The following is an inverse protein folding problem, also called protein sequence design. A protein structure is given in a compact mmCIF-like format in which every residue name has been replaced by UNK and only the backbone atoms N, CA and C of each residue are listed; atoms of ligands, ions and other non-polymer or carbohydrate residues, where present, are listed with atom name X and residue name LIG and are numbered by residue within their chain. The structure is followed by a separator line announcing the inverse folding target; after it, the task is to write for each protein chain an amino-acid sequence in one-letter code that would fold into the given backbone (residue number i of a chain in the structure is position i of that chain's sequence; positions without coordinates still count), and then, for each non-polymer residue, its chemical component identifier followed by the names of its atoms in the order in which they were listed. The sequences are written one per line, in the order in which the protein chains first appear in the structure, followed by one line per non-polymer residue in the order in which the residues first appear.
data_IF_437502299571
#
_entry.id   IF_437502299571
#
_cell.length_a   1.000
_cell.length_b   1.000
_cell.length_c   1.000
_cell.angle_alpha   90.00
_cell.angle_beta   90.00
_cell.angle_gamma   90.00
#
_symmetry.space_group_name_H-M   'P 1'
#
loop_
_entity.id
_entity.type
_entity.pdbx_description
1 polymer ?
#
# COMPACT_ATOMS: atom_id res chain seq x y z
N UNK A 1 11.78 -6.53 -1.85
CA UNK A 1 10.45 -6.17 -2.57
C UNK A 1 10.08 -5.40 -1.83
N UNK A 2 9.13 -4.90 -2.67
CA UNK A 2 7.73 -3.72 -2.37
C UNK A 2 6.59 -4.87 -2.21
N UNK A 3 6.33 -4.57 -0.73
CA UNK A 3 5.09 -5.08 -0.46
C UNK A 3 5.06 -5.04 1.21
N UNK A 4 4.22 -5.79 1.91
CA UNK A 4 3.98 -5.74 3.12
C UNK A 4 4.33 -6.91 3.93
N UNK A 5 4.52 -8.03 2.95
CA UNK A 5 5.28 -9.14 3.30
C UNK A 5 6.67 -9.25 2.74
N UNK A 6 7.80 -9.28 3.80
CA UNK A 6 9.24 -9.83 3.15
C UNK A 6 9.79 -11.17 3.11
N UNK A 7 10.58 -11.29 2.33
CA UNK A 7 11.42 -12.73 2.62
C UNK A 7 11.74 -13.29 3.41
N UNK A 8 11.39 -14.47 4.22
CA UNK A 8 11.11 -14.88 4.94
C UNK A 8 10.29 -14.24 6.16
N UNK A 9 9.65 -13.61 5.78
CA UNK A 9 8.57 -12.96 7.07
C UNK A 9 7.52 -13.86 7.96
N UNK A 10 7.60 -13.79 8.80
CA UNK A 10 6.77 -14.39 9.96
C UNK A 10 5.02 -14.39 9.43
N UNK A 11 5.03 -13.32 8.83
CA UNK A 11 3.45 -12.97 7.75
C UNK A 11 3.64 -13.64 6.76
N UNK A 12 2.33 -14.20 6.59
CA UNK A 12 2.00 -15.00 5.02
C UNK A 12 0.88 -14.89 4.41
N UNK A 13 0.87 -14.78 3.31
CA UNK A 13 -0.26 -14.55 2.80
C UNK A 13 -1.25 -15.81 2.65
N UNK A 14 -2.70 -15.05 3.04
CA UNK A 14 -3.64 -16.16 2.90
C UNK A 14 -4.21 -15.96 1.78
N UNK A 15 -5.28 -14.76 1.26
CA UNK A 15 -5.69 -14.76 0.46
C UNK A 15 -5.28 -13.16 -0.19
N UNK A 16 -5.91 -12.79 -1.63
CA UNK A 16 -6.32 -11.49 -2.09
C UNK A 16 -7.26 -10.87 -1.71
N UNK A 17 -7.94 -10.14 -1.94
CA UNK A 17 -9.65 -9.95 -1.42
C UNK A 17 -9.64 -9.05 -2.74
N UNK A 18 -10.94 -8.19 -3.33
CA UNK A 18 -10.89 -7.22 -3.98
C UNK A 18 -10.48 -5.82 -3.68
N UNK A 19 -9.90 -4.83 -4.89
CA UNK A 19 -9.22 -3.84 -4.54
C UNK A 19 -10.16 -3.32 -3.82
N UNK A 20 -9.58 -1.89 -2.69
CA UNK A 20 -10.45 -0.74 -2.62
C UNK A 20 -10.00 0.21 -2.49
N UNK A 21 -10.35 1.64 -3.15
CA UNK A 21 -9.88 2.46 -2.89
C UNK A 21 -8.69 2.79 -3.69
N UNK A 22 -8.55 2.36 -4.59
CA UNK A 22 -6.99 2.43 -5.39
C UNK A 22 -5.96 1.72 -5.19
N UNK A 23 -6.31 0.52 -3.99
CA UNK A 23 -5.35 -0.31 -3.18
C UNK A 23 -5.20 -1.65 -3.44
N UNK A 24 -4.26 -2.36 -3.23
CA UNK A 24 -4.48 -3.51 -3.45
C UNK A 24 -5.00 -4.49 -1.82
N UNK A 25 -6.02 -5.29 -1.73
CA UNK A 25 -6.11 -5.76 -0.79
C UNK A 25 -5.85 -7.78 -0.66
N UNK A 26 -5.22 -7.83 1.05
CA UNK A 26 -4.94 -8.98 1.11
C UNK A 26 -5.02 -9.37 2.63
N UNK A 27 -5.22 -10.36 3.02
CA UNK A 27 -5.47 -11.46 3.99
C UNK A 27 -4.02 -11.64 4.75
N UNK A 28 -3.45 -11.86 5.23
CA UNK A 28 -1.99 -11.89 6.05
C UNK A 28 -2.23 -13.42 7.41
N UNK A 29 -1.60 -14.14 7.48
CA UNK A 29 -1.70 -14.52 8.73
C UNK A 29 -0.30 -14.55 9.84
N UNK A 30 0.23 -14.55 10.64
CA UNK A 30 1.38 -14.69 11.02
C UNK A 30 1.03 -16.17 12.40
N UNK A 31 2.09 -16.52 13.40
CA UNK A 31 1.91 -17.60 14.03
C UNK A 31 0.96 -17.45 14.86
N UNK A 32 -0.08 -18.04 15.46
CA UNK A 32 -1.24 -17.98 16.75
C UNK A 32 -2.37 -17.58 15.73
N UNK A 33 -3.64 -17.18 16.27
CA UNK A 33 -4.53 -17.18 15.80
C UNK A 33 -4.88 -15.54 15.58
N UNK A 34 -4.25 -14.97 14.61
CA UNK A 34 -4.11 -13.90 13.98
C UNK A 34 -3.68 -13.51 12.64
N UNK A 35 -5.18 -13.35 12.31
CA UNK A 35 -5.59 -12.72 11.07
C UNK A 35 -5.62 -11.38 10.21
N UNK A 36 -5.16 -10.57 9.75
CA UNK A 36 -5.34 -9.21 9.10
C UNK A 36 -5.92 -9.07 7.99
N UNK A 37 -6.38 -8.17 7.32
CA UNK A 37 -6.68 -7.61 6.15
C UNK A 37 -5.61 -6.33 6.42
N UNK A 38 -4.83 -6.33 4.79
CA UNK A 38 -4.15 -4.86 5.12
C UNK A 38 -4.24 -4.66 3.43
N UNK A 39 -4.61 -3.81 3.25
CA UNK A 39 -4.73 -2.36 2.12
C UNK A 39 -3.03 -2.11 1.96
N UNK A 40 -2.81 -1.68 0.83
CA UNK A 40 -1.41 -1.15 0.24
C UNK A 40 -1.96 -0.23 -1.15
N UNK A 41 -0.97 0.80 -0.90
CA UNK A 41 -0.55 1.68 -2.04
C UNK A 41 0.86 2.50 -2.17
N UNK A 42 1.16 2.04 -3.18
CA UNK A 42 2.67 3.43 -3.46
C UNK A 42 1.93 4.63 -4.37
N UNK A 43 2.64 5.83 -3.28
CA UNK A 43 2.60 6.89 -4.09
C UNK A 43 4.42 6.70 -5.06
N UNK A 44 4.34 6.93 -6.12
CA UNK A 44 5.57 7.30 -6.91
C UNK A 44 6.12 8.66 -8.00
N UNK A 45 6.74 9.98 -7.65
CA UNK A 45 6.52 11.01 -8.59
C UNK A 45 4.21 11.55 -8.23
N UNK A 46 4.06 11.58 -9.44
CA UNK A 46 2.96 11.84 -9.12
C UNK A 46 1.66 10.47 -9.47
N UNK A 47 2.46 9.42 -9.65
CA UNK A 47 1.69 8.21 -9.26
C UNK A 47 0.91 7.67 -8.33
N UNK A 48 -0.40 7.79 -8.22
CA UNK A 48 -0.63 6.41 -6.78
C UNK A 48 -1.30 5.39 -7.26
N UNK A 49 -0.90 4.03 -7.16
CA UNK A 49 -0.59 2.62 -7.53
C UNK A 49 -0.55 1.85 -6.85
N UNK A 50 -1.09 0.54 -7.01
CA UNK A 50 -0.79 -0.52 -5.99
C UNK A 50 -0.10 -1.89 -7.22
N UNK A 51 0.00 -1.47 -8.53
CA UNK A 51 0.19 -2.31 -9.67
C UNK A 51 1.84 -2.29 -9.64
N UNK A 52 2.55 -3.31 -8.93
CA UNK A 52 3.75 -3.44 -9.25
C UNK A 52 4.74 -2.74 -10.55
N UNK A 53 4.61 -3.20 -11.69
CA UNK A 53 4.86 -3.08 -12.53
C UNK A 53 4.67 -1.19 -12.88
N UNK A 54 4.02 -0.87 -12.60
CA UNK A 54 3.31 0.71 -12.69
C UNK A 54 4.71 1.31 -11.69
N UNK A 55 4.32 0.85 -10.52
CA UNK A 55 5.60 0.99 -9.64
C UNK A 55 6.92 1.26 -10.38
N UNK A 56 7.61 -0.28 -10.50
CA UNK A 56 9.30 -0.42 -11.10
C UNK A 56 9.20 0.62 -12.66
N UNK A 57 7.97 1.01 -13.32
CA UNK A 57 8.26 2.14 -14.30
C UNK A 57 8.27 3.09 -13.97
N UNK A 58 7.44 3.74 -13.12
CA UNK A 58 7.39 4.87 -12.75
C UNK A 58 9.12 5.49 -11.83
N UNK A 59 9.27 4.37 -11.37
CA UNK A 59 10.66 4.53 -10.75
C UNK A 59 11.73 4.44 -11.34
N UNK A 60 11.71 3.65 -12.62
CA UNK A 60 12.60 3.60 -13.96
C UNK A 60 12.91 5.12 -14.37
N UNK A 61 11.18 5.54 -15.19
CA UNK A 61 11.44 7.24 -15.56
C UNK A 61 11.50 7.90 -14.64
N UNK A 62 11.78 8.33 -12.78
CA UNK A 62 12.04 9.13 -12.48
C UNK A 62 13.56 9.08 -12.19
N UNK A 63 14.66 8.15 -12.01
CA UNK A 63 15.98 7.94 -12.24
C UNK A 63 16.30 7.97 -13.36
N UNK A 64 15.98 7.76 -14.85
CA UNK A 64 16.42 8.14 -16.51
C UNK A 64 16.38 9.37 -16.66
N UNK A 65 15.04 9.97 -16.00
CA UNK A 65 14.89 11.52 -16.45
C UNK A 65 15.12 12.94 -15.14
N UNK A 66 15.89 11.84 -13.94
CA UNK A 66 16.55 13.09 -13.04
C UNK A 66 15.34 13.66 -12.48
N UNK A 67 14.14 12.76 -12.35
CA UNK A 67 12.87 13.29 -11.38
C UNK A 67 12.68 12.86 -10.49
N UNK A 68 12.11 13.82 -9.20
CA UNK A 68 12.08 13.67 -8.30
C UNK A 68 12.18 11.79 -8.01
N UNK A 69 13.20 11.20 -7.22
CA UNK A 69 12.66 9.37 -6.78
C UNK A 69 11.79 9.53 -5.92
N UNK A 70 11.36 10.57 -4.85
CA UNK A 70 10.31 10.05 -3.92
C UNK A 70 9.38 8.58 -3.99
N UNK A 71 9.35 7.87 -2.88
CA UNK A 71 8.70 6.97 -3.41
C UNK A 71 7.84 6.54 -1.86
N UNK A 72 6.79 6.51 -1.49
CA UNK A 72 6.30 6.86 -0.01
C UNK A 72 5.24 5.21 -0.69
N UNK A 73 5.01 4.09 0.53
CA UNK A 73 4.53 3.21 0.36
C UNK A 73 3.73 3.17 1.59
N UNK A 74 2.23 3.48 1.68
CA UNK A 74 1.02 3.42 2.34
C UNK A 74 0.37 2.35 2.81
N UNK A 75 0.54 1.77 3.93
CA UNK A 75 -0.20 0.25 4.30
C UNK A 75 -1.32 0.82 5.35
N UNK A 76 -2.79 -0.37 5.02
CA UNK A 76 -3.39 -0.14 6.39
C UNK A 76 -4.16 -1.53 6.77
N UNK A 77 -4.12 -1.52 8.13
CA UNK A 77 -4.37 -2.78 8.49
C UNK A 77 -5.54 -3.19 9.31
N UNK A 78 -6.55 -4.08 9.28
CA UNK A 78 -7.52 -4.46 10.40
C UNK A 78 -7.27 -5.78 10.39
N UNK A 79 -7.77 -6.08 12.19
CA UNK A 79 -7.44 -7.83 12.63
C UNK A 79 -9.39 -7.95 12.29
N UNK A 80 -10.24 -7.21 11.78
CA UNK A 80 -11.22 -7.61 11.22
C UNK A 80 -11.78 -8.25 10.11
N UNK A 81 -12.61 -9.20 9.90
CA UNK A 81 -12.62 -9.98 8.64
C UNK A 81 -13.22 -9.41 7.40
N UNK A 82 -13.96 -7.96 7.64
CA UNK A 82 -14.05 -7.54 6.67
C UNK A 82 -13.23 -6.31 5.78
N UNK A 83 -12.93 -5.76 4.74
CA UNK A 83 -12.52 -4.65 4.80
C UNK A 83 -13.27 -3.41 5.13
N UNK A 84 -14.37 -3.10 5.69
CA UNK A 84 -15.10 -1.80 6.36
C UNK A 84 -14.35 -1.42 7.09
N UNK A 85 -13.88 -1.41 8.05
CA UNK A 85 -12.72 -0.81 8.94
C UNK A 85 -12.17 -0.02 8.00
N UNK A 86 -11.43 -0.75 6.97
CA UNK A 86 -10.54 0.33 6.46
C UNK A 86 -10.93 1.05 5.70
N UNK A 87 -12.37 0.80 5.11
CA UNK A 87 -13.26 1.80 4.32
C UNK A 87 -13.41 3.10 4.62
N UNK A 88 -14.08 2.98 6.31
CA UNK A 88 -14.15 4.28 6.93
C UNK A 88 -13.25 4.69 7.57
N UNK A 89 -11.93 3.88 7.55
CA UNK A 89 -10.74 5.07 7.93
C UNK A 89 -10.34 5.83 6.37
N UNK A 90 -10.30 4.96 5.43
CA UNK A 90 -10.02 5.91 4.23
C UNK A 90 -11.20 7.29 4.12
N UNK A 91 -11.96 6.88 4.57
CA UNK A 91 -12.86 8.02 4.04
C UNK A 91 -13.35 9.41 5.18
N UNK A 92 -12.62 8.91 6.22
CA UNK A 92 -12.19 9.55 7.21
C UNK A 92 -10.61 10.64 7.05
N UNK A 93 -9.56 9.96 6.84
CA UNK A 93 -8.49 10.27 6.39
C UNK A 93 -8.51 11.07 5.22
N UNK A 94 -9.20 11.04 4.21
CA UNK A 94 -9.10 11.48 3.14
C UNK A 94 -8.06 10.56 2.08
N UNK A 95 -8.10 11.45 0.86
CA UNK A 95 -7.38 10.75 -0.17
C UNK A 95 -5.78 10.44 0.21
N UNK A 96 -5.66 9.25 -0.10
CA UNK A 96 -4.40 8.83 0.45
C UNK A 96 -2.92 9.28 -0.52
N UNK A 97 -2.96 9.90 -1.37
CA UNK A 97 -1.90 10.69 -2.03
C UNK A 97 -1.82 11.92 -1.37
N UNK A 98 -2.66 12.51 -1.26
CA UNK A 98 -2.35 13.76 0.27
C UNK A 98 -1.46 13.39 1.40
N UNK A 99 -1.92 12.41 2.01
CA UNK A 99 -1.04 11.67 3.12
C UNK A 99 0.64 11.73 3.13
N UNK A 100 0.50 10.53 1.69
CA UNK A 100 1.64 10.49 1.08
C UNK A 100 2.49 11.59 1.13
N UNK A 101 2.11 12.53 0.14
CA UNK A 101 2.99 13.78 -0.30
C UNK A 101 2.98 14.58 1.13
N UNK A 102 2.41 14.46 2.12
CA UNK A 102 2.59 15.15 3.44
C UNK A 102 3.87 14.46 4.12
N UNK A 103 3.51 13.09 3.47
CA UNK A 103 4.60 11.97 5.02
C UNK A 103 5.72 11.93 3.91
N UNK A 104 6.21 12.74 2.90
CA UNK A 104 7.47 12.57 1.40
C UNK A 104 7.42 14.26 2.24
N UNK A 105 7.18 15.11 2.70
CA UNK A 105 7.70 16.33 2.99
C UNK A 105 7.11 17.41 1.77
N UNK A 106 6.09 16.88 0.92
CA UNK A 106 5.41 17.42 0.10
C UNK A 106 4.32 18.27 0.37
N UNK A 107 4.26 19.69 -0.09
CA UNK A 107 2.57 20.36 0.92
C UNK A 107 1.32 21.13 -0.49
#
# INVERSE_FOLDING_TARGET
GTGVLREEDRWVRVADLPDLGGGSMMRITAPGPVERIVGTWYRVGDATTHDPLAVKLATLKARLLGGPQRAVAVHVATEARTTAPIARFLAAMGPVDRLADTAAGLR
#
